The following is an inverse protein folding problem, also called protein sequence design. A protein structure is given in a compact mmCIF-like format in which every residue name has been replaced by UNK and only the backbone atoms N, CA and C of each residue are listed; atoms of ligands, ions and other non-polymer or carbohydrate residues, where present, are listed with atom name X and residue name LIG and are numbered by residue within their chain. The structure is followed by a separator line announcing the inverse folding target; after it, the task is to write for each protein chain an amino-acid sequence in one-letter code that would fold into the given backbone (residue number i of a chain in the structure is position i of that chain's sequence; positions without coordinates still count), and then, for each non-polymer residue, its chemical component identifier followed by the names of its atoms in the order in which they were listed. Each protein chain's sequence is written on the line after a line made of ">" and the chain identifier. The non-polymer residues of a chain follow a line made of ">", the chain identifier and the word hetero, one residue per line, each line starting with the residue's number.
data_IF_612767501815
#
_entry.id   IF_612767501815
#
_cell.length_a   1.000
_cell.length_b   1.000
_cell.length_c   1.000
_cell.angle_alpha   90.00
_cell.angle_beta   90.00
_cell.angle_gamma   90.00
#
_symmetry.space_group_name_H-M   'P 1'
#
loop_
_entity.id
_entity.type
_entity.pdbx_description
1 polymer ?
#
# COMPACT_ATOMS: atom_id res chain seq x y z
N UNK A 1 30.95 16.60 -11.69
CA UNK A 1 30.01 15.90 -11.25
C UNK A 1 30.20 15.97 -9.43
N UNK A 2 31.37 16.26 -9.08
CA UNK A 2 31.27 16.25 -7.68
C UNK A 2 30.91 17.89 -6.96
N UNK A 3 30.35 18.84 -7.44
CA UNK A 3 29.77 19.73 -7.19
C UNK A 3 28.29 19.28 -6.47
N UNK A 4 28.04 18.26 -7.43
CA UNK A 4 26.52 18.28 -6.90
C UNK A 4 26.68 17.29 -6.27
N UNK A 5 27.26 16.51 -6.13
CA UNK A 5 27.26 15.33 -4.50
C UNK A 5 27.56 16.19 -3.44
N UNK A 6 28.39 16.69 -3.05
CA UNK A 6 28.47 17.78 -1.98
C UNK A 6 27.73 18.80 -1.51
N UNK A 7 26.59 18.80 -2.54
CA UNK A 7 25.58 19.88 -1.86
C UNK A 7 24.49 19.05 -1.30
N UNK A 8 24.55 17.70 -2.00
CA UNK A 8 23.42 16.73 -1.51
C UNK A 8 23.94 16.13 -0.42
N UNK A 9 24.96 15.81 -0.07
CA UNK A 9 25.30 16.19 1.60
C UNK A 9 25.34 16.33 2.36
N UNK A 10 25.79 17.69 2.38
CA UNK A 10 25.56 18.93 2.90
C UNK A 10 24.39 19.11 3.07
N UNK A 11 23.23 19.03 2.25
CA UNK A 11 21.37 19.24 2.23
C UNK A 11 21.10 17.76 3.52
N UNK A 12 21.54 17.07 3.08
CA UNK A 12 20.97 15.70 4.18
C UNK A 12 21.83 16.08 5.64
N UNK A 13 22.86 16.62 5.92
CA UNK A 13 23.64 16.72 7.32
C UNK A 13 22.75 18.04 8.01
N UNK A 14 22.24 19.27 7.06
CA UNK A 14 21.56 19.93 7.47
C UNK A 14 19.79 19.79 7.78
N UNK A 15 19.50 19.05 7.17
CA UNK A 15 18.08 18.21 7.33
C UNK A 15 18.50 17.23 8.85
N UNK A 16 18.89 16.80 8.91
CA UNK A 16 19.30 16.31 10.47
C UNK A 16 19.50 16.61 11.26
N UNK A 17 20.52 17.95 10.91
CA UNK A 17 20.55 19.14 12.44
C UNK A 17 19.24 19.60 13.19
N UNK A 18 18.53 20.23 11.86
CA UNK A 18 17.30 20.66 11.84
C UNK A 18 16.44 19.70 12.41
N UNK A 19 15.89 18.66 12.13
CA UNK A 19 15.19 17.29 12.69
C UNK A 19 15.39 17.25 14.08
N UNK A 20 17.10 17.65 14.23
CA UNK A 20 17.25 17.16 15.56
C UNK A 20 16.90 18.68 16.68
N UNK A 21 16.91 19.35 15.95
CA UNK A 21 16.89 20.73 16.67
C UNK A 21 15.13 20.69 17.14
N UNK A 22 14.45 20.13 16.44
CA UNK A 22 12.90 20.24 16.61
C UNK A 22 12.21 19.14 17.13
N UNK A 23 13.11 18.39 17.14
CA UNK A 23 12.46 17.29 18.22
C UNK A 23 13.24 16.80 19.43
N UNK A 24 13.30 17.44 20.43
CA UNK A 24 14.41 17.95 21.53
C UNK A 24 14.28 15.88 22.32
N UNK A 25 12.97 15.14 22.10
CA UNK A 25 12.96 14.11 23.05
C UNK A 25 12.64 12.84 21.81
N UNK A 26 13.61 12.67 21.19
CA UNK A 26 14.07 11.43 20.14
C UNK A 26 13.61 10.77 20.86
N UNK A 27 14.15 10.08 21.87
CA UNK A 27 13.81 8.13 22.83
C UNK A 27 12.45 8.70 23.20
N UNK A 28 11.59 9.58 23.95
CA UNK A 28 10.36 9.40 24.02
C UNK A 28 9.75 9.00 22.45
N UNK A 29 9.73 9.75 21.26
CA UNK A 29 8.98 9.59 20.21
C UNK A 29 9.46 8.13 19.58
N UNK A 30 10.48 7.86 20.21
CA UNK A 30 10.64 6.20 19.44
C UNK A 30 9.86 5.48 20.29
N UNK A 31 9.68 5.55 21.14
CA UNK A 31 9.17 4.67 22.26
C UNK A 31 7.54 4.87 22.31
N UNK A 32 7.07 6.01 21.37
CA UNK A 32 5.54 6.10 21.64
C UNK A 32 5.03 5.28 20.25
N UNK A 33 6.19 5.64 19.11
CA UNK A 33 6.49 4.81 18.08
C UNK A 33 6.31 3.42 17.65
N UNK A 34 7.22 2.71 18.46
CA UNK A 34 7.22 1.09 18.88
C UNK A 34 5.92 0.97 19.59
N UNK A 35 5.36 1.50 20.52
CA UNK A 35 3.95 0.91 21.34
C UNK A 35 3.02 1.08 20.04
N UNK A 36 3.02 1.96 19.07
CA UNK A 36 2.46 2.37 18.25
C UNK A 36 2.04 1.25 17.79
N UNK A 37 3.09 0.73 17.09
CA UNK A 37 3.38 -0.43 15.96
C UNK A 37 2.92 -1.66 16.65
N UNK A 38 3.33 -1.95 18.07
CA UNK A 38 2.98 -3.08 18.92
C UNK A 38 1.09 -3.18 18.56
N UNK A 39 0.66 -2.15 18.81
CA UNK A 39 -0.75 -1.92 18.95
C UNK A 39 -1.48 -2.06 17.65
N UNK A 40 -0.68 -1.69 16.12
CA UNK A 40 -1.05 -2.15 14.64
C UNK A 40 -0.92 -3.83 14.80
N UNK A 41 -0.17 -4.10 15.06
CA UNK A 41 0.12 -5.56 15.10
C UNK A 41 -0.76 -6.47 15.33
N UNK A 42 -1.38 -6.10 16.70
CA UNK A 42 -2.05 -7.16 17.39
C UNK A 42 -3.37 -7.15 16.97
N UNK A 43 -3.52 -5.60 16.32
CA UNK A 43 -4.83 -5.61 15.34
C UNK A 43 -4.77 -6.31 14.44
N UNK A 44 -3.84 -6.23 13.40
CA UNK A 44 -3.66 -7.33 12.26
C UNK A 44 -3.96 -8.59 12.60
N UNK A 45 -3.05 -9.19 13.98
CA UNK A 45 -3.30 -10.22 14.37
C UNK A 45 -4.49 -10.65 14.79
N UNK A 46 -5.57 -9.99 15.44
CA UNK A 46 -6.72 -9.77 15.94
C UNK A 46 -7.77 -10.46 14.66
N UNK A 47 -7.59 -9.48 13.49
CA UNK A 47 -8.46 -9.46 12.39
C UNK A 47 -7.97 -11.11 11.40
N UNK A 48 -6.19 -11.68 11.34
CA UNK A 48 -6.34 -12.62 10.68
C UNK A 48 -6.95 -13.41 11.59
N UNK A 49 -6.48 -13.37 13.06
CA UNK A 49 -7.44 -14.99 13.80
C UNK A 49 -9.18 -15.00 13.70
N UNK A 50 -9.90 -13.87 13.87
CA UNK A 50 -11.39 -13.90 13.05
C UNK A 50 -11.79 -13.90 11.52
N UNK A 51 -10.36 -14.44 11.06
CA UNK A 51 -11.01 -14.33 9.57
C UNK A 51 -11.13 -13.43 8.29
N UNK A 52 -11.03 -12.12 9.18
CA UNK A 52 -11.42 -10.77 8.33
C UNK A 52 -10.14 -10.75 7.46
N UNK A 53 -10.31 -9.60 6.54
CA UNK A 53 -9.83 -9.15 6.08
C UNK A 53 -8.48 -8.27 6.59
N UNK A 54 -7.37 -7.95 6.50
CA UNK A 54 -5.93 -7.27 7.01
C UNK A 54 -6.40 -6.15 5.60
N UNK A 55 -6.11 -6.60 4.87
CA UNK A 55 -6.50 -5.11 4.15
C UNK A 55 -8.02 -4.71 3.21
N UNK A 56 -8.44 -3.62 3.98
CA UNK A 56 -10.02 -3.00 3.49
C UNK A 56 -10.24 -3.61 2.10
N UNK A 57 -12.04 -4.06 1.85
CA UNK A 57 -12.13 -4.51 0.95
C UNK A 57 -13.71 -3.69 0.31
N UNK A 58 -13.56 -2.74 -0.89
CA UNK A 58 -14.79 -2.24 -1.11
C UNK A 58 -15.45 -2.23 -2.31
N UNK A 59 -16.79 -2.75 -2.58
CA UNK A 59 -17.49 -3.08 -3.73
C UNK A 59 -17.27 -1.84 -4.52
N UNK A 60 -16.81 -1.57 -6.12
CA UNK A 60 -16.96 -0.70 -6.71
C UNK A 60 -18.03 0.26 -6.77
N UNK A 61 -19.23 -0.55 -6.59
CA UNK A 61 -20.76 -0.03 -6.60
C UNK A 61 -20.71 0.65 -5.61
N UNK A 62 -19.91 0.61 -4.17
CA UNK A 62 -20.03 1.89 -2.96
C UNK A 62 -19.58 2.85 -3.27
N UNK A 63 -18.10 2.67 -3.77
CA UNK A 63 -17.88 3.76 -4.37
C UNK A 63 -18.57 4.78 -5.14
N UNK A 64 -18.96 4.04 -6.56
CA UNK A 64 -19.93 4.73 -7.59
C UNK A 64 -21.42 5.31 -6.90
N UNK A 65 -21.51 4.97 -6.12
CA UNK A 65 -22.84 5.76 -5.48
C UNK A 65 -22.58 6.58 -4.35
N UNK A 66 -21.43 7.28 -3.54
CA UNK A 66 -20.76 7.76 -2.68
C UNK A 66 -21.70 7.28 -1.52
N UNK A 67 -21.37 5.70 -1.22
CA UNK A 67 -21.50 5.33 -0.04
C UNK A 67 -20.53 4.99 0.62
N UNK A 68 -19.11 4.78 0.69
CA UNK A 68 -18.50 4.52 1.79
C UNK A 68 -18.81 4.86 2.89
N UNK A 69 -18.43 3.99 3.64
CA UNK A 69 -18.59 4.01 5.06
C UNK A 69 -17.07 4.53 5.75
N UNK A 70 -17.52 5.89 6.48
CA UNK A 70 -16.45 6.65 7.13
C UNK A 70 -15.07 5.55 7.54
N UNK A 71 -15.91 4.26 8.15
CA UNK A 71 -14.90 3.65 8.95
C UNK A 71 -14.26 2.53 7.57
N UNK A 72 -14.17 2.78 6.86
CA UNK A 72 -13.88 1.69 5.79
C UNK A 72 -12.73 3.13 5.23
N UNK A 73 -13.30 4.08 5.26
CA UNK A 73 -11.79 5.73 4.53
C UNK A 73 -11.05 5.62 5.60
N UNK A 74 -11.27 5.36 6.94
CA UNK A 74 -10.06 5.46 8.14
C UNK A 74 -9.00 4.07 8.21
N UNK A 75 -10.12 3.22 7.59
CA UNK A 75 -8.96 1.79 7.63
C UNK A 75 -8.35 1.59 6.59
N UNK A 76 -8.46 2.58 5.46
CA UNK A 76 -7.91 2.55 4.18
C UNK A 76 -6.78 3.50 4.43
N UNK A 77 -6.86 4.71 4.98
CA UNK A 77 -5.48 5.51 5.63
C UNK A 77 -4.99 5.25 6.26
N UNK A 78 -5.12 4.06 7.69
CA UNK A 78 -4.11 3.10 8.48
C UNK A 78 -3.37 2.49 7.62
N UNK A 79 -4.14 1.59 6.45
CA UNK A 79 -3.45 0.46 5.90
C UNK A 79 -2.56 1.09 4.44
N UNK A 80 -3.02 2.05 4.37
CA UNK A 80 -2.33 2.48 2.91
C UNK A 80 -3.07 2.01 1.67
N UNK A 81 -3.57 0.85 1.51
CA UNK A 81 -4.00 0.34 0.58
C UNK A 81 -5.35 -0.01 0.62
N UNK A 82 -6.32 -0.66 -0.63
CA UNK A 82 -7.45 -1.37 -0.69
C UNK A 82 -7.53 -2.25 -1.65
N UNK A 83 -8.57 -2.91 -1.30
CA UNK A 83 -9.08 -4.31 -2.49
C UNK A 83 -10.22 -3.54 -2.96
N UNK A 84 -10.49 -3.00 -4.02
CA UNK A 84 -11.86 -2.78 -5.22
C UNK A 84 -12.14 -3.92 -5.61
N UNK A 85 -13.34 -4.53 -4.85
CA UNK A 85 -13.63 -5.73 -5.98
C UNK A 85 -15.37 -5.28 -7.15
N UNK A 86 -15.19 -5.96 -7.82
CA UNK A 86 -16.10 -5.97 -9.15
C UNK A 86 -16.03 -4.83 -9.50
N UNK A 87 -15.28 -4.11 -10.02
CA UNK A 87 -14.66 -3.09 -11.02
C UNK A 87 -15.16 -3.30 -12.31
N UNK A 88 -15.22 -4.37 -13.16
CA UNK A 88 -15.67 -5.09 -14.25
C UNK A 88 -16.26 -6.34 -13.72
N UNK A 89 -17.07 -6.47 -14.90
CA UNK A 89 -18.57 -7.78 -14.88
C UNK A 89 -17.31 -9.35 -15.32
N UNK A 90 -17.97 -10.16 -14.35
CA UNK A 90 -17.06 -11.41 -14.58
C UNK A 90 -16.86 -11.97 -15.52
N UNK A 91 -17.97 -11.73 -16.72
CA UNK A 91 -17.86 -12.41 -17.89
C UNK A 91 -16.85 -11.81 -19.05
N UNK A 92 -16.63 -10.19 -19.06
CA UNK A 92 -16.02 -9.30 -19.17
C UNK A 92 -14.34 -9.86 -18.94
N UNK A 93 -14.12 -9.87 -17.89
CA UNK A 93 -12.61 -10.26 -17.06
C UNK A 93 -12.20 -11.97 -18.23
N UNK A 94 -13.21 -12.87 -17.84
CA UNK A 94 -13.03 -14.05 -18.41
C UNK A 94 -12.91 -14.06 -20.20
N UNK A 95 -13.21 -13.33 -20.46
CA UNK A 95 -12.73 -12.94 -22.15
C UNK A 95 -11.81 -12.54 -22.23
N UNK A 96 -11.22 -11.21 -21.60
CA UNK A 96 -9.88 -10.66 -21.80
C UNK A 96 -8.68 -11.81 -21.36
N UNK A 97 -9.10 -12.40 -20.23
CA UNK A 97 -7.82 -13.39 -20.13
C UNK A 97 -7.58 -14.49 -21.40
N UNK A 98 -9.48 -15.35 -21.90
CA UNK A 98 -9.15 -15.65 -23.06
C UNK A 98 -8.44 -15.48 -23.97
N UNK A 99 -8.57 -13.86 -24.50
CA UNK A 99 -8.02 -13.63 -25.56
C UNK A 99 -6.21 -13.21 -25.36
N UNK A 100 -6.18 -13.01 -24.39
CA UNK A 100 -4.34 -12.76 -23.29
C UNK A 100 -4.00 -14.36 -23.69
N UNK A 101 -4.40 -15.47 -23.47
CA UNK A 101 -4.04 -16.80 -23.37
C UNK A 101 -3.91 -17.00 -25.10
N UNK A 102 -5.10 -16.81 -25.59
CA UNK A 102 -5.00 -16.85 -27.35
C UNK A 102 -3.66 -16.40 -27.69
N UNK A 103 -3.21 -14.89 -27.87
CA UNK A 103 -2.23 -13.40 -28.24
C UNK A 103 -1.29 -14.53 -27.54
N UNK A 104 -0.67 -14.94 -26.08
CA UNK A 104 0.47 -15.69 -25.88
C UNK A 104 0.55 -16.83 -26.58
N UNK A 105 -0.36 -17.88 -26.96
CA UNK A 105 -0.12 -19.16 -27.74
C UNK A 105 0.59 -19.02 -28.70
N UNK A 106 -0.38 -18.47 -29.74
CA UNK A 106 -0.63 -17.57 -31.04
C UNK A 106 1.04 -16.78 -31.41
N UNK A 107 1.71 -16.42 -30.87
CA UNK A 107 2.78 -15.52 -30.85
C UNK A 107 4.11 -16.45 -30.02
N UNK A 108 3.95 -17.78 -29.99
CA UNK A 108 5.00 -18.51 -29.05
C UNK A 108 5.37 -18.11 -28.07
N UNK A 109 5.01 -17.30 -27.22
CA UNK A 109 5.90 -16.68 -26.00
C UNK A 109 6.20 -17.75 -25.23
N UNK A 110 5.80 -18.71 -24.89
CA UNK A 110 6.62 -19.77 -23.86
C UNK A 110 7.61 -20.41 -24.65
N UNK A 111 7.37 -20.46 -25.76
CA UNK A 111 8.72 -21.22 -26.70
C UNK A 111 10.35 -20.38 -26.72
N UNK A 112 9.95 -18.78 -25.99
CA UNK A 112 11.02 -17.99 -26.62
C UNK A 112 11.94 -17.75 -25.46
N UNK A 113 11.20 -17.88 -24.08
CA UNK A 113 11.41 -18.42 -22.86
C UNK A 113 12.26 -19.44 -22.37
N UNK A 114 12.99 -20.09 -22.95
CA UNK A 114 13.50 -21.48 -23.13
C UNK A 114 15.22 -21.28 -22.97
#
# INVERSE_FOLDING_TARGET
>A
MDLLINNIEQAIVDTKKQLKTNLPELKGIFQDLEKYIKQEVSQIEDLAREGKPVIPEINYETIENEKVDETIIVSIKNRGCAVIRSVFPKSQVEEWNDELVEYITENGYYEQCQ
#
